data_IF_235796599205
#
_entry.id   IF_235796599205
#
_cell.length_a   1.000
_cell.length_b   1.000
_cell.length_c   1.000
_cell.angle_alpha   90.00
_cell.angle_beta   90.00
_cell.angle_gamma   90.00
#
_symmetry.space_group_name_H-M   'P 1'
#
loop_
_entity.id
_entity.type
_entity.pdbx_description
1 polymer ?
#
# COMPACT_ATOMS: atom_id res chain seq x y z
N UNK A 1 2.11 29.18 -43.66
CA UNK A 1 1.45 29.20 -42.33
C UNK A 1 1.69 27.27 -42.15
N UNK A 2 2.65 26.81 -41.39
CA UNK A 2 3.29 25.44 -40.47
C UNK A 2 3.29 25.83 -39.25
N UNK A 3 2.43 26.27 -38.83
CA UNK A 3 2.47 26.37 -37.20
C UNK A 3 2.65 24.45 -36.72
N UNK A 4 3.42 24.16 -36.73
CA UNK A 4 3.99 22.74 -36.12
C UNK A 4 2.90 23.25 -35.34
N UNK A 5 2.32 22.41 -34.75
CA UNK A 5 1.65 21.51 -33.34
C UNK A 5 2.73 21.59 -32.52
N UNK A 6 2.98 22.55 -32.02
CA UNK A 6 3.72 22.22 -30.51
C UNK A 6 3.36 21.52 -29.67
N UNK A 7 3.95 20.00 -29.81
CA UNK A 7 3.09 18.75 -28.88
C UNK A 7 3.02 19.21 -27.60
N UNK A 8 2.05 19.31 -27.08
CA UNK A 8 2.04 19.89 -25.71
C UNK A 8 3.28 19.34 -24.72
N UNK A 9 3.93 19.46 -24.11
CA UNK A 9 4.95 18.72 -23.45
C UNK A 9 4.53 17.64 -22.77
N UNK A 10 5.20 16.74 -22.69
CA UNK A 10 5.06 15.45 -21.56
C UNK A 10 5.30 15.38 -20.38
N UNK A 11 4.86 14.89 -19.43
CA UNK A 11 5.40 14.95 -18.24
C UNK A 11 6.63 14.24 -18.22
N UNK A 12 7.00 12.92 -18.95
CA UNK A 12 8.39 13.35 -18.93
C UNK A 12 9.10 14.23 -19.89
N UNK A 13 9.09 15.07 -20.48
CA UNK A 13 9.71 16.33 -20.79
C UNK A 13 9.92 17.51 -19.73
N UNK A 14 8.83 17.20 -19.01
CA UNK A 14 8.84 18.25 -17.98
C UNK A 14 9.24 18.21 -16.88
N UNK A 15 9.58 16.88 -16.29
CA UNK A 15 9.99 16.25 -15.04
C UNK A 15 10.36 14.59 -15.33
N UNK A 16 12.09 14.95 -16.04
CA UNK A 16 12.59 13.53 -16.40
C UNK A 16 13.21 13.12 -15.37
N UNK A 17 13.80 13.47 -14.32
CA UNK A 17 13.77 13.05 -12.75
C UNK A 17 13.00 12.25 -12.36
N UNK A 18 11.56 12.53 -12.19
CA UNK A 18 10.42 12.14 -11.65
C UNK A 18 9.96 11.04 -12.25
N UNK A 19 9.73 11.33 -13.60
CA UNK A 19 8.98 10.08 -14.63
C UNK A 19 10.28 8.72 -14.82
N UNK A 20 11.03 9.02 -14.73
CA UNK A 20 12.11 7.95 -13.90
C UNK A 20 11.64 7.15 -12.97
N UNK A 21 11.69 7.81 -11.88
CA UNK A 21 11.34 7.34 -10.48
C UNK A 21 9.89 6.79 -10.87
N UNK A 22 9.19 7.17 -10.95
CA UNK A 22 7.33 6.63 -11.51
C UNK A 22 7.68 5.50 -12.61
N UNK A 23 8.27 5.54 -13.37
CA UNK A 23 9.27 4.33 -14.50
C UNK A 23 9.19 2.84 -13.52
N UNK A 24 10.23 3.54 -12.53
CA UNK A 24 10.81 2.35 -11.76
C UNK A 24 9.67 1.61 -10.42
N UNK A 25 8.77 2.89 -10.12
CA UNK A 25 8.13 2.59 -9.38
C UNK A 25 6.82 1.50 -9.50
N UNK A 26 6.60 1.68 -11.46
CA UNK A 26 5.40 1.09 -12.04
C UNK A 26 6.02 -0.11 -12.67
N UNK A 27 7.33 -0.39 -12.97
CA UNK A 27 7.88 -1.67 -13.39
C UNK A 27 8.48 -2.76 -12.06
N UNK A 28 8.62 -2.16 -10.84
CA UNK A 28 8.93 -3.39 -9.70
C UNK A 28 6.97 -3.55 -9.55
N UNK A 29 6.13 -2.84 -9.40
CA UNK A 29 4.49 -3.22 -9.30
C UNK A 29 4.58 -3.97 -10.40
N UNK A 30 3.99 -3.64 -11.67
CA UNK A 30 3.70 -4.71 -12.66
C UNK A 30 4.91 -6.16 -12.60
N UNK A 31 5.64 -6.03 -12.04
CA UNK A 31 6.84 -7.08 -11.94
C UNK A 31 5.94 -8.21 -11.10
N UNK A 32 5.84 -7.63 -9.57
CA UNK A 32 5.58 -8.16 -8.09
C UNK A 32 3.51 -8.73 -8.86
N UNK A 33 3.05 -7.69 -9.63
CA UNK A 33 2.28 -8.10 -10.49
C UNK A 33 1.83 -9.85 -11.23
N UNK A 34 3.39 -9.89 -11.92
CA UNK A 34 3.46 -10.60 -12.55
C UNK A 34 3.79 -12.24 -11.63
N UNK A 35 4.31 -12.11 -10.92
CA UNK A 35 4.85 -13.06 -9.66
C UNK A 35 3.61 -13.39 -8.83
N UNK A 36 2.59 -12.49 -8.74
CA UNK A 36 1.52 -12.61 -7.82
C UNK A 36 0.25 -13.37 -8.11
N UNK A 37 0.39 -12.96 -10.36
CA UNK A 37 -0.94 -13.82 -10.55
C UNK A 37 -0.28 -15.21 -10.94
N UNK A 38 0.96 -15.35 -11.10
CA UNK A 38 1.11 -16.83 -11.39
C UNK A 38 0.90 -17.45 -10.08
N UNK A 39 1.28 -16.95 -9.04
CA UNK A 39 1.50 -17.86 -7.64
C UNK A 39 -0.01 -17.77 -7.43
N UNK A 40 -1.15 -17.12 -8.16
CA UNK A 40 -2.37 -16.97 -7.88
C UNK A 40 -2.89 -18.25 -8.64
N UNK A 41 -2.88 -18.23 -10.14
CA UNK A 41 -3.12 -19.17 -10.83
C UNK A 41 -2.45 -20.79 -10.17
N UNK A 42 -1.80 -20.65 -9.65
CA UNK A 42 -0.70 -22.16 -9.56
C UNK A 42 -1.87 -22.41 -8.44
N UNK A 43 -1.99 -21.46 -7.45
CA UNK A 43 -2.44 -21.96 -6.01
C UNK A 43 -4.16 -22.48 -6.37
N UNK A 44 -5.18 -21.63 -7.80
CA UNK A 44 -6.26 -21.84 -8.24
C UNK A 44 -6.32 -23.54 -8.73
N UNK A 45 -5.32 -23.49 -9.46
CA UNK A 45 -5.20 -25.15 -10.16
C UNK A 45 -4.91 -25.93 -9.16
N UNK A 46 -4.51 -26.38 -8.29
CA UNK A 46 -4.04 -26.74 -7.17
C UNK A 46 -5.46 -27.62 -6.31
N UNK A 47 -5.86 -26.05 -5.87
CA UNK A 47 -6.87 -25.98 -4.61
C UNK A 47 -8.07 -26.51 -5.47
N UNK A 48 -8.38 -26.37 -6.94
CA UNK A 48 -9.60 -26.89 -7.63
C UNK A 48 -9.18 -28.46 -7.98
N UNK A 49 -8.01 -29.72 -7.75
CA UNK A 49 -7.77 -30.14 -8.44
C UNK A 49 -7.66 -30.28 -10.12
N UNK A 50 -7.51 -29.60 -10.62
CA UNK A 50 -7.61 -28.99 -12.28
C UNK A 50 -6.23 -29.67 -12.70
N UNK A 51 -5.26 -29.36 -12.06
CA UNK A 51 -3.91 -29.48 -12.01
C UNK A 51 -2.93 -29.46 -10.82
N UNK A 52 -1.95 -30.27 -10.37
CA UNK A 52 -1.02 -30.45 -9.45
C UNK A 52 0.71 -30.11 -9.37
N UNK A 53 1.20 -29.06 -9.79
CA UNK A 53 2.18 -28.26 -10.58
C UNK A 53 3.21 -28.44 -9.58
N UNK A 54 2.28 -28.65 -8.42
CA UNK A 54 3.93 -28.27 -6.69
C UNK A 54 3.50 -29.26 -6.03
N UNK A 55 4.46 -30.10 -5.52
CA UNK A 55 4.28 -30.47 -4.22
C UNK A 55 2.90 -29.79 -2.97
N UNK A 56 1.94 -30.59 -2.48
CA UNK A 56 1.04 -30.02 -1.58
C UNK A 56 1.41 -29.11 -0.24
N UNK A 57 3.16 -29.79 0.11
CA UNK A 57 3.47 -28.68 1.23
C UNK A 57 3.60 -27.82 0.86
N UNK A 58 4.05 -27.34 -0.78
CA UNK A 58 4.35 -25.92 -1.16
C UNK A 58 3.22 -25.34 -1.23
N UNK A 59 2.33 -25.68 -0.84
CA UNK A 59 1.57 -24.87 -1.21
C UNK A 59 0.64 -23.33 -0.12
N UNK A 60 1.32 -23.43 0.82
CA UNK A 60 1.37 -22.14 1.62
C UNK A 60 2.56 -21.39 1.32
N UNK A 61 3.73 -21.41 0.86
CA UNK A 61 4.46 -20.88 0.34
C UNK A 61 4.10 -20.16 -1.11
N UNK A 62 3.49 -20.59 -2.19
CA UNK A 62 3.05 -19.93 -3.10
C UNK A 62 1.60 -19.20 -2.32
N UNK A 63 0.70 -19.34 -1.57
CA UNK A 63 -0.45 -18.40 -1.13
C UNK A 63 0.16 -17.63 -0.19
N UNK A 64 1.23 -17.59 0.42
CA UNK A 64 1.85 -16.38 1.42
C UNK A 64 2.71 -15.40 -0.11
N UNK A 65 3.34 -16.06 -1.34
CA UNK A 65 3.95 -15.35 -2.19
C UNK A 65 2.83 -14.49 -2.79
N UNK A 66 1.70 -15.49 -3.60
CA UNK A 66 0.44 -14.88 -4.16
C UNK A 66 0.29 -13.01 -3.16
N UNK A 67 -0.48 -13.29 -1.65
CA UNK A 67 -0.95 -12.34 -1.35
C UNK A 67 0.10 -11.66 -0.98
N UNK A 68 1.30 -11.87 -0.77
CA UNK A 68 2.38 -10.56 -0.62
C UNK A 68 2.69 -9.70 -1.96
N UNK A 69 2.84 -10.87 -3.01
CA UNK A 69 3.21 -9.81 -3.91
C UNK A 69 2.24 -8.77 -4.63
N UNK A 70 0.80 -9.43 -4.27
CA UNK A 70 -0.28 -8.46 -5.05
C UNK A 70 -0.91 -7.69 -4.05
N UNK A 71 -0.58 -8.09 -3.13
CA UNK A 71 -1.60 -7.17 -1.49
C UNK A 71 -0.18 -5.78 -1.39
N UNK A 72 0.25 -6.49 -1.38
CA UNK A 72 1.25 -5.30 -0.48
C UNK A 72 2.75 -4.90 -2.12
N UNK A 73 3.21 -5.88 -2.68
CA UNK A 73 4.25 -5.28 -3.26
C UNK A 73 3.38 -4.22 -4.74
N UNK A 74 2.44 -5.30 -5.38
CA UNK A 74 2.22 -4.81 -6.48
C UNK A 74 1.46 -3.31 -5.91
N UNK A 75 0.61 -3.55 -5.73
CA UNK A 75 -0.40 -1.71 -5.18
C UNK A 75 0.45 -1.01 -4.59
N UNK A 76 1.28 -0.90 -3.68
CA UNK A 76 2.01 0.05 -2.97
C UNK A 76 2.73 0.51 -3.82
N UNK A 77 3.84 -0.45 -5.20
CA UNK A 77 4.83 0.42 -5.71
C UNK A 77 4.02 1.18 -7.06
N UNK A 78 2.46 0.49 -7.35
CA UNK A 78 1.95 1.71 -7.73
C UNK A 78 1.39 2.66 -8.01
N UNK A 79 1.09 2.75 -6.08
CA UNK A 79 0.78 3.75 -5.68
C UNK A 79 1.76 4.93 -5.37
N UNK A 80 3.50 4.81 -5.27
CA UNK A 80 4.05 5.55 -5.11
C UNK A 80 4.35 6.01 -6.17
N UNK A 81 4.39 5.08 -7.42
CA UNK A 81 4.32 6.03 -8.44
C UNK A 81 3.43 7.35 -9.13
N UNK A 82 2.07 6.36 -8.52
CA UNK A 82 0.90 7.69 -8.86
C UNK A 82 1.03 8.52 -8.52
N UNK A 83 1.25 8.39 -6.78
CA UNK A 83 1.56 9.54 -6.20
C UNK A 83 2.25 10.61 -6.27
N UNK A 84 3.55 10.36 -6.82
CA UNK A 84 4.85 10.85 -7.43
C UNK A 84 4.53 11.59 -8.17
N UNK A 85 3.61 11.15 -9.96
CA UNK A 85 3.31 11.75 -10.84
C UNK A 85 2.27 12.72 -10.38
N UNK A 86 1.25 12.45 -9.11
CA UNK A 86 0.06 13.21 -9.29
C UNK A 86 0.49 14.60 -8.44
N UNK A 87 1.35 14.54 -7.52
CA UNK A 87 2.01 15.58 -6.32
C UNK A 87 2.94 16.46 -7.85
N UNK A 88 3.85 16.13 -8.53
CA UNK A 88 4.64 16.50 -9.60
C UNK A 88 3.78 17.74 -10.32
N UNK A 89 2.95 16.76 -10.97
CA UNK A 89 1.99 17.09 -11.95
C UNK A 89 1.41 18.25 -11.66
N UNK A 90 0.24 17.60 -10.49
CA UNK A 90 -0.42 18.62 -9.74
C UNK A 90 -0.13 20.20 -9.24
N UNK A 91 1.37 20.20 -8.40
CA UNK A 91 2.01 21.47 -7.90
C UNK A 91 2.52 21.99 -9.01
N UNK A 92 2.72 21.63 -9.99
CA UNK A 92 3.61 21.92 -11.46
C UNK A 92 5.02 22.44 -10.94
N UNK A 93 5.24 21.33 -10.33
CA UNK A 93 7.21 21.93 -9.70
C UNK A 93 7.44 20.44 -9.47
N UNK A 94 9.09 20.35 -9.44
CA UNK A 94 9.81 18.95 -9.19
C UNK A 94 9.77 18.74 -7.92
N UNK A 95 10.08 17.70 -7.45
CA UNK A 95 9.74 17.00 -6.11
C UNK A 95 11.44 17.80 -5.53
N UNK A 96 11.60 18.47 -4.54
CA UNK A 96 12.51 18.76 -3.96
C UNK A 96 13.29 18.18 -3.63
N UNK A 97 13.86 17.74 -3.46
CA UNK A 97 15.22 16.75 -3.60
C UNK A 97 14.83 15.20 -4.22
N UNK A 98 15.32 15.10 -5.63
CA UNK A 98 15.11 13.60 -6.24
C UNK A 98 16.19 12.38 -5.55
N UNK A 99 17.16 12.66 -5.10
CA UNK A 99 17.54 12.29 -4.06
C UNK A 99 17.09 11.21 -3.19
N UNK A 100 16.44 12.04 -2.13
CA UNK A 100 15.26 11.96 -1.45
C UNK A 100 14.22 10.18 -1.66
N UNK A 101 13.68 10.91 -3.29
CA UNK A 101 13.00 10.29 -4.00
C UNK A 101 13.74 8.81 -4.57
N UNK A 102 14.49 8.66 -4.69
CA UNK A 102 14.91 7.38 -4.75
C UNK A 102 15.88 7.05 -3.76
N UNK A 103 15.65 7.25 -2.79
CA UNK A 103 16.60 6.44 -1.08
C UNK A 103 14.87 6.03 -1.14
N UNK A 104 14.11 6.51 -1.13
CA UNK A 104 12.40 5.98 -0.15
C UNK A 104 12.23 4.66 -1.45
N UNK A 105 12.40 5.11 -2.57
CA UNK A 105 12.48 4.17 -3.69
C UNK A 105 13.37 2.74 -3.04
N UNK A 106 14.77 2.81 -3.16
CA UNK A 106 15.62 2.00 -2.95
C UNK A 106 15.41 1.10 -1.73
N UNK A 107 14.79 1.48 -0.48
CA UNK A 107 14.51 1.40 0.87
C UNK A 107 13.23 0.37 0.66
N UNK A 108 12.41 1.00 0.08
CA UNK A 108 11.13 0.07 -0.90
C UNK A 108 11.53 -0.90 -0.91
N UNK A 109 12.16 -1.04 -2.43
CA UNK A 109 12.93 -2.61 -3.45
C UNK A 109 13.59 -3.16 -2.31
N UNK A 110 14.82 -2.74 -1.49
CA UNK A 110 15.66 -3.25 -0.66
C UNK A 110 14.61 -4.82 0.63
N UNK A 111 13.56 -3.71 1.19
CA UNK A 111 12.48 -4.30 2.22
C UNK A 111 11.38 -5.23 1.25
N UNK A 112 11.19 -4.98 0.61
CA UNK A 112 10.72 -6.05 -0.93
C UNK A 112 11.36 -7.37 -1.19
N UNK A 113 13.01 -6.81 -1.29
CA UNK A 113 13.35 -7.89 -1.50
C UNK A 113 13.84 -9.07 -0.81
N UNK A 114 14.37 -8.09 0.73
CA UNK A 114 14.25 -9.50 1.81
C UNK A 114 12.98 -9.91 2.11
N UNK A 115 12.10 -9.78 1.86
CA UNK A 115 10.39 -10.15 2.03
C UNK A 115 10.25 -11.51 0.77
N UNK A 116 10.68 -10.92 -0.18
CA UNK A 116 10.22 -11.97 -1.43
C UNK A 116 11.66 -12.62 -0.97
N UNK A 117 12.80 -13.13 -1.04
CA UNK A 117 13.66 -14.23 -0.85
C UNK A 117 13.27 -14.77 0.28
N UNK A 118 12.31 -14.15 1.28
CA UNK A 118 12.10 -15.20 2.85
C UNK A 118 11.40 -16.13 2.12
N UNK A 119 10.28 -15.51 1.19
CA UNK A 119 8.89 -16.78 1.12
C UNK A 119 9.81 -17.62 -0.23
N UNK A 120 10.23 -16.74 -1.12
CA UNK A 120 11.07 -17.75 -2.04
C UNK A 120 11.99 -18.61 -1.73
N UNK A 121 12.26 -18.72 -0.46
CA UNK A 121 13.20 -19.82 0.03
C UNK A 121 12.53 -20.98 0.87
N UNK A 122 11.15 -20.80 0.64
CA UNK A 122 10.54 -21.76 1.33
C UNK A 122 10.50 -23.43 0.29
N UNK A 123 10.54 -22.95 -1.01
CA UNK A 123 10.82 -24.01 -1.95
C UNK A 123 12.31 -24.66 -1.79
N UNK A 124 12.93 -24.21 -0.74
CA UNK A 124 14.43 -24.85 -0.83
C UNK A 124 14.76 -25.34 0.29
N UNK A 125 14.42 -26.42 0.93
CA UNK A 125 14.35 -27.12 2.12
C UNK A 125 15.79 -26.85 2.62
N UNK A 126 17.07 -26.55 1.54
CA UNK A 126 18.45 -26.86 2.55
C UNK A 126 18.41 -25.30 2.76
N UNK A 127 17.79 -24.69 2.49
CA UNK A 127 18.14 -23.03 3.28
C UNK A 127 17.32 -22.53 4.21
N UNK A 128 17.00 -23.46 5.15
CA UNK A 128 16.49 -23.49 6.57
C UNK A 128 16.05 -21.84 7.15
N UNK A 129 15.43 -21.43 5.76
CA UNK A 129 14.33 -20.10 5.75
C UNK A 129 13.33 -20.41 4.59
N UNK A 130 11.74 -19.81 5.66
CA UNK A 130 10.53 -20.02 4.87
C UNK A 130 10.05 -18.52 5.69
N UNK A 131 8.76 -18.72 4.95
CA UNK A 131 7.51 -17.40 5.25
C UNK A 131 6.49 -17.98 4.93
N UNK A 132 5.62 -19.18 5.45
CA UNK A 132 4.42 -19.86 5.33
C UNK A 132 3.58 -19.28 6.08
N UNK A 133 2.97 -18.19 6.02
CA UNK A 133 2.65 -17.55 7.22
C UNK A 133 1.20 -16.57 6.29
N UNK A 134 0.88 -16.28 5.19
CA UNK A 134 -0.30 -15.97 4.46
C UNK A 134 0.56 -13.84 4.63
N UNK A 135 -0.50 -13.53 3.56
CA UNK A 135 -0.47 -11.93 3.94
C UNK A 135 -0.82 -11.19 5.07
N UNK A 136 -1.03 -11.96 5.99
CA UNK A 136 -1.58 -11.84 7.02
C UNK A 136 -0.48 -11.54 8.14
N UNK A 137 0.33 -12.78 8.14
CA UNK A 137 1.33 -13.34 9.21
C UNK A 137 0.73 -13.13 10.76
N UNK A 138 -0.14 -14.47 10.42
CA UNK A 138 -0.73 -14.33 12.04
C UNK A 138 -0.03 -15.25 12.62
N UNK A 139 -0.07 -14.95 13.69
CA UNK A 139 0.41 -15.81 15.04
C UNK A 139 -0.65 -17.05 14.85
N UNK A 140 -0.11 -18.63 15.55
CA UNK A 140 1.06 -19.23 15.17
C UNK A 140 2.29 -19.09 14.32
N UNK A 141 1.42 -19.22 13.20
CA UNK A 141 2.20 -19.06 11.96
C UNK A 141 3.51 -17.97 12.38
N UNK A 142 5.13 -18.37 12.06
CA UNK A 142 5.81 -17.75 12.20
C UNK A 142 7.25 -17.82 11.16
N UNK A 143 7.09 -16.57 10.47
CA UNK A 143 8.20 -16.45 9.37
C UNK A 143 9.50 -16.38 9.79
N UNK A 144 10.41 -16.51 8.76
CA UNK A 144 12.17 -16.23 8.92
C UNK A 144 12.31 -14.60 9.40
N UNK A 145 13.37 -14.44 10.06
CA UNK A 145 13.36 -13.05 10.58
C UNK A 145 13.34 -11.96 9.36
N UNK A 146 13.79 -12.10 8.40
CA UNK A 146 14.35 -11.34 7.08
C UNK A 146 13.28 -10.98 6.73
N UNK A 147 11.40 -12.24 6.70
CA UNK A 147 10.80 -11.64 6.19
C UNK A 147 10.14 -10.20 6.82
N UNK A 148 9.71 -10.37 8.61
CA UNK A 148 9.65 -9.30 9.15
C UNK A 148 10.69 -7.79 9.42
N UNK A 149 11.56 -8.00 9.08
CA UNK A 149 12.80 -7.20 8.90
C UNK A 149 12.38 -6.66 7.53
N UNK A 150 12.01 -7.44 6.59
CA UNK A 150 11.79 -6.75 5.32
C UNK A 150 11.11 -5.41 5.16
N UNK A 151 9.89 -6.40 5.45
CA UNK A 151 8.19 -5.68 5.68
C UNK A 151 8.33 -4.08 6.31
N UNK A 152 9.72 -4.22 7.34
CA UNK A 152 9.72 -2.97 8.42
C UNK A 152 10.34 -2.08 7.76
N UNK A 153 11.39 -2.72 6.89
CA UNK A 153 12.16 -1.71 5.84
C UNK A 153 11.21 -1.00 4.77
N UNK A 154 10.58 -1.82 4.22
CA UNK A 154 9.37 -1.77 3.42
C UNK A 154 8.63 -0.50 3.61
N UNK A 155 7.97 -0.56 4.61
CA UNK A 155 7.23 0.21 5.57
C UNK A 155 7.56 1.69 5.98
N UNK A 156 9.25 1.96 6.54
CA UNK A 156 10.19 2.96 6.46
C UNK A 156 10.09 3.87 5.33
N UNK A 157 10.26 3.39 4.23
CA UNK A 157 10.44 3.60 3.10
C UNK A 157 9.29 3.96 2.28
N UNK A 158 8.17 3.49 2.69
CA UNK A 158 7.26 4.32 2.09
C UNK A 158 6.77 5.64 2.49
N UNK A 159 6.83 5.24 4.59
CA UNK A 159 6.67 6.74 5.23
C UNK A 159 7.59 7.65 4.41
N UNK A 160 8.94 7.34 3.95
CA UNK A 160 9.60 8.74 3.25
C UNK A 160 9.57 8.99 2.08
N UNK A 161 8.56 8.48 1.50
CA UNK A 161 7.98 8.70 0.40
C UNK A 161 6.86 9.65 1.01
N UNK A 162 5.95 9.80 1.31
CA UNK A 162 5.04 10.47 1.95
C UNK A 162 5.67 11.22 2.88
N UNK A 163 6.99 11.76 3.36
CA UNK A 163 7.40 12.37 4.08
C UNK A 163 8.29 13.77 2.73
N UNK A 164 8.76 12.87 1.80
CA UNK A 164 8.74 13.83 0.41
C UNK A 164 8.23 14.48 -0.47
N UNK A 165 6.48 13.87 -0.40
CA UNK A 165 5.46 14.51 -0.83
C UNK A 165 4.87 15.63 0.07
N UNK A 166 4.92 15.55 1.27
CA UNK A 166 4.65 16.59 2.23
C UNK A 166 5.36 17.83 2.18
N UNK A 167 6.79 17.63 2.08
CA UNK A 167 7.83 18.43 2.03
C UNK A 167 7.62 19.37 0.84
N UNK A 168 7.54 18.41 -0.21
CA UNK A 168 6.87 19.35 -1.43
C UNK A 168 5.91 20.16 -1.83
N UNK A 169 4.54 19.87 -1.11
CA UNK A 169 4.01 20.33 -0.56
C UNK A 169 3.98 21.76 0.28
N UNK A 170 4.67 21.76 1.53
CA UNK A 170 4.83 22.62 2.07
C UNK A 170 6.04 23.82 1.30
N UNK A 171 6.87 23.37 0.07
CA UNK A 171 7.20 24.20 -0.02
C UNK A 171 6.37 24.90 -1.37
N UNK A 172 5.69 24.17 -1.68
CA UNK A 172 4.86 25.12 -3.01
C UNK A 172 3.75 26.38 -2.11
N UNK A 173 3.47 25.32 -0.79
CA UNK A 173 2.55 26.38 0.06
C UNK A 173 3.33 27.78 0.72
N UNK A 174 4.66 27.61 0.18
CA UNK A 174 5.26 28.59 0.43
C UNK A 174 5.18 29.96 -0.36
N UNK A 175 5.37 29.48 -1.74
CA UNK A 175 5.50 29.71 -2.65
C UNK A 175 3.93 30.58 -3.16
N UNK A 176 2.77 30.01 -2.54
CA UNK A 176 1.42 29.90 -3.57
C UNK A 176 0.51 30.13 -1.81
N UNK A 177 0.88 31.35 -0.87
CA UNK A 177 -0.07 31.15 0.43
C UNK A 177 -1.78 30.96 0.62
N UNK A 178 -2.02 32.09 -1.05
CA UNK A 178 -3.84 32.23 -0.73
C UNK A 178 -4.39 31.04 -1.81
N UNK A 179 -3.52 30.79 -2.49
CA UNK A 179 -3.66 29.51 -3.50
C UNK A 179 -4.49 28.21 -2.93
N UNK A 180 -5.66 27.79 -3.28
CA UNK A 180 -5.88 26.41 -2.70
C UNK A 180 -5.10 25.01 -3.37
N UNK A 181 -4.58 24.17 -2.13
CA UNK A 181 -4.24 23.45 -2.76
C UNK A 181 -4.54 22.15 -3.29
N UNK A 182 -3.94 21.77 -4.64
CA UNK A 182 -4.29 20.98 -6.10
C UNK A 182 -5.49 19.67 -5.44
N UNK A 183 -5.89 19.26 -6.35
CA UNK A 183 -6.80 18.15 -5.78
C UNK A 183 -6.70 16.93 -5.82
N UNK A 184 -5.52 16.54 -7.14
CA UNK A 184 -4.49 15.50 -6.80
C UNK A 184 -3.61 15.55 -5.85
N UNK A 185 -2.81 16.63 -5.43
CA UNK A 185 -1.81 16.60 -3.94
C UNK A 185 -2.61 16.45 -2.90
N UNK A 186 -3.91 16.99 -2.78
CA UNK A 186 -4.68 16.94 -1.56
C UNK A 186 -5.36 15.35 -1.26
N UNK A 187 -5.67 14.57 -2.40
CA UNK A 187 -5.97 13.23 -2.12
C UNK A 187 -4.83 12.47 -2.04
N UNK A 188 -3.90 13.13 -2.83
CA UNK A 188 -2.66 12.08 -2.61
C UNK A 188 -1.87 12.32 -0.25
N UNK A 189 -2.15 13.45 0.09
CA UNK A 189 -1.32 13.94 1.11
C UNK A 189 -2.36 13.13 2.65
N UNK A 190 -3.98 13.49 1.71
CA UNK A 190 -4.75 12.72 3.23
C UNK A 190 -5.14 10.88 3.07
N UNK A 191 -4.79 10.75 1.57
CA UNK A 191 -4.55 9.23 1.46
C UNK A 191 -3.21 9.02 2.30
N UNK A 192 -1.85 9.45 2.00
CA UNK A 192 -1.03 9.36 3.31
C UNK A 192 -0.76 9.54 4.70
N UNK A 193 -2.07 10.25 5.16
CA UNK A 193 -2.14 10.35 6.73
C UNK A 193 -2.72 9.53 6.78
N UNK A 194 -3.68 8.67 6.08
CA UNK A 194 -4.29 7.40 6.56
C UNK A 194 -3.25 6.56 6.36
N UNK A 195 -2.72 6.58 5.98
CA UNK A 195 -1.25 5.23 5.65
C UNK A 195 -0.49 5.37 6.96
N UNK A 196 0.04 6.31 7.45
CA UNK A 196 1.02 6.99 8.83
C UNK A 196 0.09 6.27 9.99
N UNK A 197 -0.92 6.77 10.10
CA UNK A 197 -1.89 6.17 10.93
C UNK A 197 -1.79 4.69 10.95
N UNK A 198 -2.50 4.01 9.78
CA UNK A 198 -2.94 2.22 9.72
C UNK A 198 -2.00 2.08 9.36
N UNK A 199 -0.34 2.24 9.47
CA UNK A 199 0.44 1.51 8.96
C UNK A 199 1.69 1.18 10.69
N UNK A 200 1.05 2.17 11.60
CA UNK A 200 1.77 2.37 12.50
C UNK A 200 2.01 1.56 13.55
N UNK A 201 0.28 0.92 13.28
CA UNK A 201 -0.03 -0.08 14.23
C UNK A 201 0.48 -1.88 13.67
N UNK A 202 0.58 -1.95 12.37
CA UNK A 202 1.45 -3.49 11.74
C UNK A 202 3.25 -2.68 11.97
N UNK A 203 3.56 -1.86 12.02
CA UNK A 203 5.05 -1.37 12.43
C UNK A 203 5.13 -1.92 14.01
N UNK A 204 4.60 -1.22 14.94
CA UNK A 204 4.56 -1.89 16.06
C UNK A 204 4.25 -3.24 16.09
N UNK A 205 3.37 -3.78 15.36
CA UNK A 205 3.33 -5.61 15.45
C UNK A 205 4.26 -6.59 15.15
N UNK A 206 5.10 -5.53 14.16
CA UNK A 206 6.23 -6.32 13.33
C UNK A 206 7.77 -6.00 14.65
N UNK A 207 7.91 -5.14 14.66
CA UNK A 207 8.86 -4.44 15.32
C UNK A 207 8.69 -4.61 16.86
N UNK A 208 7.92 -4.97 17.69
CA UNK A 208 7.81 -5.08 19.08
C UNK A 208 7.53 -6.74 19.49
N UNK A 209 6.81 -7.21 18.69
CA UNK A 209 6.42 -8.71 18.86
C UNK A 209 6.96 -9.89 17.94
N UNK A 210 6.40 -9.53 16.36
CA UNK A 210 6.73 -10.09 15.13
C UNK A 210 8.43 -10.96 15.46
N UNK A 211 9.01 -9.78 15.04
CA UNK A 211 10.58 -9.95 14.41
C UNK A 211 11.35 -10.36 16.05
N UNK A 212 11.15 -10.17 17.24
CA UNK A 212 11.83 -10.40 18.38
C UNK A 212 11.40 -11.84 18.85
N UNK A 213 10.14 -12.18 18.36
CA UNK A 213 9.45 -13.83 18.95
C UNK A 213 10.39 -14.56 17.45
N UNK A 214 10.56 -14.37 16.09
CA UNK A 214 11.47 -15.04 15.29
C UNK A 214 12.46 -14.84 15.55
N UNK A 215 13.22 -13.71 16.52
CA UNK A 215 14.35 -13.88 16.44
C UNK A 215 14.84 -14.51 17.98
N UNK A 216 14.02 -15.53 18.75
CA UNK A 216 13.75 -16.00 20.07
C UNK A 216 14.21 -15.11 21.17
N UNK A 217 14.37 -13.46 20.97
CA UNK A 217 14.02 -12.38 21.92
C UNK A 217 13.10 -12.79 22.98
N UNK A 218 11.53 -13.18 22.29
CA UNK A 218 10.74 -13.88 23.62
C UNK A 218 10.21 -14.47 23.11
N UNK A 219 9.44 -15.28 23.96
CA UNK A 219 9.22 -16.94 23.72
C UNK A 219 7.54 -16.85 22.81
N UNK A 220 6.74 -15.96 23.37
CA UNK A 220 5.46 -16.22 22.83
C UNK A 220 4.78 -14.55 22.28
N UNK A 221 4.06 -14.74 21.39
CA UNK A 221 3.23 -13.38 21.43
C UNK A 221 1.92 -13.45 21.42
N UNK A 222 1.21 -12.51 21.77
CA UNK A 222 -0.54 -12.56 22.10
C UNK A 222 -1.15 -12.90 20.53
N UNK A 223 -2.03 -13.83 20.22
CA UNK A 223 -2.45 -13.87 18.83
C UNK A 223 -3.36 -12.61 18.70
N UNK A 224 -4.20 -12.30 19.17
CA UNK A 224 -5.69 -11.55 19.46
C UNK A 224 -4.79 -10.26 19.40
N UNK A 225 -3.41 -9.82 19.75
CA UNK A 225 -2.90 -8.90 19.61
C UNK A 225 -2.58 -8.14 18.85
N UNK A 226 -1.68 -9.21 18.13
CA UNK A 226 -0.93 -9.10 16.67
C UNK A 226 -1.81 -9.09 15.66
N UNK A 227 -3.30 -9.73 15.80
CA UNK A 227 -4.25 -9.67 14.66
C UNK A 227 -4.96 -8.39 14.56
N UNK A 228 -5.12 -7.98 15.94
CA UNK A 228 -6.00 -6.63 16.14
C UNK A 228 -5.27 -5.37 15.65
N UNK A 229 -3.54 -5.08 15.87
CA UNK A 229 -2.95 -4.64 15.37
C UNK A 229 -2.76 -4.66 13.64
N UNK A 230 -2.65 -5.87 12.96
CA UNK A 230 -2.73 -6.31 11.75
C UNK A 230 -4.34 -5.42 10.99
N UNK A 231 -5.00 -5.58 11.61
CA UNK A 231 -6.39 -5.40 10.91
C UNK A 231 -7.20 -3.43 11.21
N UNK A 232 -5.97 -3.34 12.36
CA UNK A 232 -5.74 -1.86 12.53
C UNK A 232 -5.30 -1.10 10.83
N UNK A 233 -4.05 -1.69 10.40
CA UNK A 233 -3.68 -1.61 8.95
C UNK A 233 -4.12 -2.04 7.98
N UNK A 234 -4.95 -3.35 8.48
CA UNK A 234 -5.06 -4.23 7.45
C UNK A 234 -6.54 -3.87 6.81
N UNK A 235 -7.53 -3.16 7.62
CA UNK A 235 -8.61 -2.65 6.83
C UNK A 235 -8.35 -1.14 6.14
N UNK A 236 -7.40 0.14 7.05
CA UNK A 236 -7.32 0.84 5.99
C UNK A 236 -6.81 1.01 4.85
N UNK A 237 -5.67 -0.22 4.44
CA UNK A 237 -4.85 -0.67 3.60
C UNK A 237 -6.12 -1.12 2.31
N UNK A 238 -7.34 -1.56 2.72
CA UNK A 238 -7.70 -1.68 1.04
C UNK A 238 -8.71 -0.41 0.68
N UNK A 239 -8.62 0.67 1.63
CA UNK A 239 -8.73 1.91 1.24
C UNK A 239 -7.77 2.39 0.02
N UNK A 240 -6.37 2.33 1.05
CA UNK A 240 -5.54 2.63 0.30
C UNK A 240 -4.87 2.66 -1.02
N UNK A 241 -5.82 0.70 -1.33
CA UNK A 241 -5.86 0.49 -3.03
C UNK A 241 -6.99 1.06 -4.06
N UNK A 242 -8.02 1.42 -3.04
CA UNK A 242 -9.61 2.22 -3.77
C UNK A 242 -9.00 4.08 -4.03
N UNK A 243 -7.89 4.62 -2.93
CA UNK A 243 -8.01 5.49 -3.27
C UNK A 243 -7.26 6.28 -4.22
N UNK A 244 -6.11 5.57 -5.02
CA UNK A 244 -5.41 5.92 -6.00
C UNK A 244 -6.70 5.68 -7.41
N UNK A 245 -7.59 5.02 -7.33
CA UNK A 245 -8.55 5.29 -8.50
C UNK A 245 -9.09 6.21 -8.16
N UNK A 246 -9.97 6.08 -7.06
CA UNK A 246 -10.98 7.52 -7.31
C UNK A 246 -9.64 8.88 -7.02
N UNK A 247 -8.65 8.71 -6.94
CA UNK A 247 -7.89 10.13 -7.59
C UNK A 247 -8.18 10.20 -9.60
N UNK A 248 -7.69 8.88 -9.39
CA UNK A 248 -8.34 9.00 -11.42
C UNK A 248 -9.10 9.15 -12.12
N UNK A 249 -10.53 8.50 -11.18
CA UNK A 249 -11.59 8.84 -11.54
C UNK A 249 -12.29 10.10 -11.45
N UNK A 250 -11.42 10.85 -10.30
CA UNK A 250 -12.43 11.99 -10.17
C UNK A 250 -11.66 13.59 -11.35
N UNK A 251 -9.82 13.07 -11.62
CA UNK A 251 -9.34 13.89 -11.90
C UNK A 251 -9.32 13.29 -13.47
N UNK A 252 -8.96 12.33 -13.73
CA UNK A 252 -8.63 11.79 -15.19
C UNK A 252 -9.61 11.31 -16.03
N UNK A 253 -10.17 10.36 -15.13
CA UNK A 253 -11.96 9.84 -16.36
C UNK A 253 -12.91 11.14 -16.81
N UNK A 254 -12.78 12.07 -16.04
CA UNK A 254 -13.92 12.91 -16.85
C UNK A 254 -13.22 13.82 -17.88
N UNK A 255 -11.76 13.96 -17.75
CA UNK A 255 -11.29 14.57 -18.80
C UNK A 255 -11.14 13.63 -20.81
N UNK A 256 -11.22 12.77 -19.66
CA UNK A 256 -10.78 12.07 -20.95
C UNK A 256 -12.55 11.37 -21.64
N UNK A 257 -13.35 11.81 -20.66
CA UNK A 257 -14.59 11.15 -21.21
C UNK A 257 -15.35 12.90 -21.86
N UNK A 258 -14.29 13.82 -22.37
CA UNK A 258 -14.81 14.99 -22.88
C UNK A 258 -15.78 15.88 -21.67
N UNK A 259 -15.73 15.11 -20.20
CA UNK A 259 -16.43 16.47 -19.47
C UNK A 259 -15.82 16.70 -18.79
N UNK A 260 -16.10 17.07 -17.08
CA UNK A 260 -15.47 18.14 -16.49
C UNK A 260 -16.09 17.65 -15.05
N UNK A 261 -14.90 17.57 -13.66
CA UNK A 261 -15.34 17.14 -12.45
C UNK A 261 -16.64 17.28 -12.20
N UNK A 262 -17.36 17.03 -11.10
CA UNK A 262 -18.92 17.44 -10.72
C UNK A 262 -18.61 18.81 -9.31
N UNK A 263 -17.93 18.27 -8.89
CA UNK A 263 -17.62 18.68 -7.57
C UNK A 263 -16.41 19.01 -7.00
N UNK A 264 -15.27 19.56 -7.06
CA UNK A 264 -14.27 19.60 -6.01
C UNK A 264 -14.36 19.64 -4.88
N UNK A 265 -15.06 20.50 -4.26
CA UNK A 265 -15.49 20.18 -2.36
C UNK A 265 -15.99 18.78 -2.47
N UNK A 266 -16.79 18.34 -3.16
CA UNK A 266 -17.78 16.90 -2.77
C UNK A 266 -16.42 15.79 -2.58
N UNK A 267 -15.66 16.26 -4.06
CA UNK A 267 -14.06 14.71 -3.57
C UNK A 267 -13.41 14.80 -2.55
N UNK A 268 -13.25 16.23 -2.17
CA UNK A 268 -12.12 16.43 -0.85
C UNK A 268 -12.83 15.78 0.25
N UNK A 269 -14.92 16.15 0.54
CA UNK A 269 -14.86 15.65 1.43
C UNK A 269 -14.88 14.02 1.46
N UNK A 270 -15.35 13.42 0.47
CA UNK A 270 -15.48 11.75 0.54
C UNK A 270 -13.74 11.47 0.80
N UNK A 271 -12.42 11.97 0.39
CA UNK A 271 -11.31 11.92 1.17
C UNK A 271 -11.07 11.94 2.40
N UNK A 272 -11.13 12.97 2.98
CA UNK A 272 -11.52 13.48 4.39
C UNK A 272 -12.35 12.15 5.12
N UNK A 273 -13.79 11.84 4.35
CA UNK A 273 -14.71 10.66 5.35
C UNK A 273 -13.92 9.30 5.26
N UNK A 274 -13.45 8.92 3.91
CA UNK A 274 -12.78 8.23 4.23
C UNK A 274 -11.53 7.59 5.09
N UNK A 275 -10.59 8.60 5.01
CA UNK A 275 -9.69 9.19 7.00
C UNK A 275 -9.98 8.72 7.39
N UNK A 276 -11.33 9.39 7.93
CA UNK A 276 -11.62 9.05 9.26
C UNK A 276 -12.66 7.95 9.44
N UNK A 277 -12.90 7.41 8.68
CA UNK A 277 -14.60 6.25 8.87
C UNK A 277 -13.30 4.99 8.71
N UNK A 278 -12.65 4.87 8.24
CA UNK A 278 -11.98 3.65 7.48
C UNK A 278 -10.86 3.01 8.92
N UNK A 279 -10.33 4.21 9.31
CA UNK A 279 -9.46 3.57 10.35
C UNK A 279 -10.10 3.21 11.82
N UNK A 280 -11.17 3.19 12.15
CA UNK A 280 -11.66 3.18 13.74
C UNK A 280 -12.13 1.58 13.08
N UNK A 281 -12.22 0.78 12.34
CA UNK A 281 -13.43 -0.20 11.98
C UNK A 281 -12.66 -1.76 11.79
N UNK A 282 -11.31 -1.73 12.30
CA UNK A 282 -10.71 -3.08 11.67
C UNK A 282 -11.12 -4.51 12.33
N UNK A 283 -11.53 -4.02 13.43
CA UNK A 283 -12.60 -5.31 14.32
C UNK A 283 -13.31 -6.27 13.40
N UNK A 284 -14.32 -5.54 12.83
CA UNK A 284 -14.84 -6.54 11.69
C UNK A 284 -14.59 -7.31 10.80
N UNK A 285 -13.29 -7.24 10.90
CA UNK A 285 -12.40 -9.28 10.40
C UNK A 285 -12.37 -9.85 11.64
N UNK A 286 -12.74 -9.34 12.87
CA UNK A 286 -12.32 -10.34 13.97
C UNK A 286 -13.70 -10.57 14.79
N UNK A 287 -14.58 -10.33 14.32
CA UNK A 287 -16.27 -10.90 14.60
C UNK A 287 -16.36 -12.28 15.31
N UNK A 288 -15.78 -12.94 14.54
CA UNK A 288 -15.84 -14.25 15.56
C UNK A 288 -14.19 -14.55 16.80
N UNK A 289 -13.59 -13.56 16.66
CA UNK A 289 -12.30 -14.01 17.99
C UNK A 289 -13.09 -13.63 18.95
N UNK A 290 -12.76 -15.04 19.93
CA UNK A 290 -13.67 -14.51 21.42
C UNK A 290 -13.54 -13.85 22.16
N UNK A 291 -11.64 -13.34 22.12
CA UNK A 291 -11.35 -12.17 22.76
C UNK A 291 -11.52 -11.05 22.90
N UNK A 292 -12.71 -10.79 21.95
CA UNK A 292 -13.11 -8.94 21.65
C UNK A 292 -14.48 -9.25 22.17
N UNK A 293 -14.89 -8.28 23.19
CA UNK A 293 -16.46 -8.36 24.15
C UNK A 293 -17.41 -7.42 22.64
N UNK A 294 -18.63 -8.27 22.89
CA UNK A 294 -19.58 -8.11 22.01
C UNK A 294 -19.96 -6.62 21.77
N UNK A 295 -19.36 -5.73 22.81
CA UNK A 295 -19.91 -4.57 22.62
C UNK A 295 -19.14 -3.45 21.39
N UNK A 296 -18.09 -4.21 21.73
CA UNK A 296 -16.55 -3.69 20.45
C UNK A 296 -16.84 -3.63 19.35
N UNK A 297 -17.34 -5.41 19.10
CA UNK A 297 -18.41 -5.53 18.05
C UNK A 297 -19.10 -5.11 16.66
N UNK A 298 -20.51 -5.15 17.76
CA UNK A 298 -21.61 -4.18 17.92
C UNK A 298 -21.09 -2.74 17.06
N UNK A 299 -20.53 -2.07 17.70
CA UNK A 299 -19.50 -0.31 17.40
C UNK A 299 -19.01 -0.71 16.24
N UNK A 300 -18.26 -1.54 15.87
CA UNK A 300 -17.70 -1.60 14.82
C UNK A 300 -18.31 -2.32 13.81
N UNK A 301 -19.79 -2.63 13.74
CA UNK A 301 -20.78 -3.27 12.77
C UNK A 301 -20.91 -1.69 12.08
N UNK A 302 -21.46 -0.97 13.63
CA UNK A 302 -22.32 0.13 12.86
C UNK A 302 -21.33 1.37 12.54
N UNK A 303 -19.96 1.30 12.64
CA UNK A 303 -18.92 2.18 12.14
C UNK A 303 -18.53 1.75 10.70
N UNK A 304 -18.75 0.96 10.29
CA UNK A 304 -18.40 0.01 9.19
C UNK A 304 -19.57 0.27 8.16
N UNK A 305 -20.61 0.28 8.19
CA UNK A 305 -22.04 0.79 7.45
C UNK A 305 -21.86 2.15 7.26
N UNK A 306 -21.31 3.19 8.38
CA UNK A 306 -20.76 4.52 7.43
C UNK A 306 -19.89 4.62 6.48
N UNK A 307 -19.08 3.63 6.37
CA UNK A 307 -18.45 3.90 5.11
C UNK A 307 -18.86 3.83 3.96
N UNK A 308 -20.42 3.29 3.81
CA UNK A 308 -21.26 3.53 2.78
C UNK A 308 -21.41 5.03 2.15
N UNK A 309 -21.21 5.96 3.18
CA UNK A 309 -21.60 7.30 2.99
C UNK A 309 -20.41 7.94 1.79
N UNK A 310 -19.51 8.10 1.91
CA UNK A 310 -18.11 8.32 1.35
C UNK A 310 -18.39 7.28 -0.32
N UNK A 311 -18.74 6.07 -0.07
CA UNK A 311 -18.53 5.41 -1.39
C UNK A 311 -19.95 5.92 -2.66
N UNK A 312 -21.09 6.32 -1.70
CA UNK A 312 -21.88 6.68 -2.82
C UNK A 312 -21.85 8.43 -3.26
N UNK A 313 -21.10 9.36 -2.77
CA UNK A 313 -21.00 10.68 -2.78
C UNK A 313 -19.99 10.52 -3.64
#
# INVERSE_FOLDING_TARGET
>A
MSEAIEAERSFVDEFPDEARVVRAALLSSFFALTLGAVFGIVQTLHRTDVARIIPSTDYYTVLTAHGVFMVISFTIFFLVGLFTWAVTRSLNRPLIDIRITWTWYAIMAVGMTMTGVSILAGFFPALDMSADVLFTFYAPLQAHPLFYAGLAVFIVGSWIAGADWFRTFLAWRRDHPDERIPLQTFMVLTTMAMWYIASSAVAASVLLFLLPWSLGFIDQVNPTLTRTLFWFFGHPVVYFWLMPAYLLWYTVLPKIAGGRLFSDPLARVVFVLFLLLSTPVGIHHQYLDPGIAEGFKFISMTNTMFLLLPSLL
#
